data_IF_715247197669
#
_entry.id   IF_715247197669
#
_cell.length_a   1.000
_cell.length_b   1.000
_cell.length_c   1.000
_cell.angle_alpha   90.00
_cell.angle_beta   90.00
_cell.angle_gamma   90.00
#
_symmetry.space_group_name_H-M   'P 1'
#
loop_
_entity.id
_entity.type
_entity.pdbx_description
1 polymer ?
#
# COMPACT_ATOMS: atom_id res chain seq x y z
N UNK A 1 -17.59 8.81 -21.85
CA UNK A 1 -16.06 8.62 -21.47
C UNK A 1 -15.70 7.75 -20.52
N UNK A 2 -15.66 6.61 -21.10
CA UNK A 2 -15.13 5.40 -19.92
C UNK A 2 -13.84 5.20 -19.66
N UNK A 3 -14.05 6.10 -18.64
CA UNK A 3 -12.76 6.07 -17.46
C UNK A 3 -11.71 4.48 -17.61
N UNK A 4 -11.32 4.13 -17.87
CA UNK A 4 -10.58 2.55 -17.43
C UNK A 4 -9.84 2.72 -16.20
N UNK A 5 -10.44 2.88 -15.24
CA UNK A 5 -9.78 3.39 -13.81
C UNK A 5 -9.51 1.93 -13.78
N UNK A 6 -8.17 1.37 -13.13
CA UNK A 6 -7.51 0.20 -12.69
C UNK A 6 -9.21 -0.68 -11.81
N UNK A 7 -8.98 -1.92 -12.03
CA UNK A 7 -10.12 -2.47 -11.09
C UNK A 7 -8.92 -3.07 -9.79
N UNK A 8 -7.57 -2.79 -10.18
CA UNK A 8 -6.82 -3.46 -9.11
C UNK A 8 -5.64 -2.19 -8.85
N UNK A 9 -5.21 -2.20 -7.67
CA UNK A 9 -4.16 -1.67 -7.18
C UNK A 9 -2.89 -2.67 -6.52
N UNK A 10 -1.67 -2.69 -7.04
CA UNK A 10 -1.12 -3.31 -6.71
C UNK A 10 0.28 -2.45 -5.30
N UNK A 11 -0.49 -3.10 -4.26
CA UNK A 11 0.92 -2.36 -2.57
C UNK A 11 1.65 -2.63 -2.89
N UNK A 12 2.59 -3.12 -3.97
CA UNK A 12 3.66 -4.08 -4.14
C UNK A 12 4.12 -5.30 -3.66
N UNK A 13 3.10 -6.37 -4.53
CA UNK A 13 3.63 -7.50 -4.59
C UNK A 13 2.07 -8.22 -4.07
N UNK A 14 0.84 -7.28 -3.65
CA UNK A 14 -0.20 -8.01 -3.89
C UNK A 14 -1.26 -7.29 -4.71
N UNK A 15 -2.06 -7.47 -5.79
CA UNK A 15 -2.96 -6.77 -6.44
C UNK A 15 -4.39 -6.83 -5.21
N UNK A 16 -5.16 -5.56 -5.01
CA UNK A 16 -6.49 -5.40 -4.14
C UNK A 16 -7.15 -4.70 -5.05
N UNK A 17 -8.71 -5.49 -4.76
CA UNK A 17 -9.60 -4.59 -5.46
C UNK A 17 -9.59 -3.47 -5.62
N UNK A 18 -9.63 -1.85 -5.80
CA UNK A 18 -9.85 -0.77 -6.05
C UNK A 18 -11.31 -0.23 -5.21
N UNK A 19 -12.20 -1.09 -5.76
CA UNK A 19 -13.50 -1.19 -4.57
C UNK A 19 -13.52 -1.37 -2.89
N UNK A 20 -12.94 -2.20 -3.02
CA UNK A 20 -12.21 -2.59 -1.56
C UNK A 20 -11.10 -1.99 -0.70
N UNK A 21 -10.58 -1.30 -1.56
CA UNK A 21 -9.37 -0.03 -0.97
C UNK A 21 -10.48 1.15 -0.61
N UNK A 22 -11.04 1.68 -1.70
CA UNK A 22 -12.40 2.50 -1.55
C UNK A 22 -13.51 2.87 0.17
N UNK A 23 -13.01 1.17 -0.03
CA UNK A 23 -14.20 1.14 1.44
C UNK A 23 -13.28 1.68 2.76
N UNK A 24 -12.27 0.85 2.62
CA UNK A 24 -11.34 0.96 4.08
C UNK A 24 -10.84 1.83 4.12
N UNK A 25 -10.20 2.73 2.94
CA UNK A 25 -9.32 4.15 2.74
C UNK A 25 -9.89 5.25 2.33
N UNK A 26 -9.90 6.12 3.90
CA UNK A 26 -10.36 7.53 3.57
C UNK A 26 -10.45 8.41 2.51
N UNK A 27 -9.33 7.98 2.22
CA UNK A 27 -9.00 9.06 0.29
C UNK A 27 -8.15 8.04 -0.87
N UNK A 28 -8.75 7.41 -1.28
CA UNK A 28 -8.51 6.65 -2.20
C UNK A 28 -7.83 7.09 -3.43
N UNK A 29 -7.95 8.48 -3.97
CA UNK A 29 -7.45 9.71 -4.79
C UNK A 29 -5.77 9.59 -4.47
N UNK A 30 -5.71 10.25 -3.10
CA UNK A 30 -4.62 10.50 -2.59
C UNK A 30 -3.81 9.47 -2.14
N UNK A 31 -4.33 8.20 -2.12
CA UNK A 31 -3.90 7.04 -1.73
C UNK A 31 -2.66 6.45 -3.38
N UNK A 32 -3.60 6.52 -4.21
CA UNK A 32 -3.33 6.21 -5.69
C UNK A 32 -1.48 7.40 -6.06
N UNK A 33 -2.45 8.65 -6.16
CA UNK A 33 -1.28 9.58 -6.36
C UNK A 33 0.26 9.20 -5.55
N UNK A 34 0.06 8.57 -4.33
CA UNK A 34 1.28 8.75 -3.73
C UNK A 34 1.80 7.16 -3.46
N UNK A 35 1.12 5.92 -3.96
CA UNK A 35 1.82 5.21 -3.84
C UNK A 35 2.85 4.91 -4.83
N UNK A 36 3.28 5.13 -5.68
CA UNK A 36 4.13 4.93 -6.57
C UNK A 36 5.33 5.45 -5.45
N UNK A 37 5.57 6.51 -5.31
CA UNK A 37 6.24 7.45 -4.12
C UNK A 37 6.54 6.40 -3.31
N UNK A 38 5.20 6.27 -2.48
CA UNK A 38 5.90 4.99 -1.14
C UNK A 38 6.46 3.58 -1.52
N UNK A 39 5.99 3.07 -2.65
CA UNK A 39 6.75 1.67 -3.03
C UNK A 39 7.75 1.76 -3.22
N UNK A 40 8.84 3.01 -4.00
CA UNK A 40 9.46 3.48 -4.36
C UNK A 40 10.77 3.28 -3.43
N UNK A 41 9.93 4.36 -1.93
CA UNK A 41 10.38 4.78 -0.57
C UNK A 41 10.77 3.40 0.32
N UNK A 42 9.45 2.73 0.56
CA UNK A 42 9.55 0.75 0.83
C UNK A 42 10.85 -0.01 0.78
N UNK A 43 10.85 0.34 -0.86
CA UNK A 43 11.85 -0.44 -1.64
C UNK A 43 13.58 0.27 -1.15
N UNK A 44 13.61 1.16 -1.54
CA UNK A 44 15.08 1.69 -1.17
C UNK A 44 15.08 1.60 0.31
N UNK A 45 14.68 1.96 1.16
CA UNK A 45 14.73 1.98 2.93
C UNK A 45 14.87 -0.02 3.28
N UNK A 46 14.21 -0.59 2.19
CA UNK A 46 14.62 -1.97 2.62
C UNK A 46 16.10 -2.50 1.86
N UNK A 47 16.27 -1.75 0.88
CA UNK A 47 17.93 -1.99 0.14
C UNK A 47 18.75 -1.57 1.15
N UNK A 48 18.58 -0.56 1.97
CA UNK A 48 19.32 0.09 2.87
C UNK A 48 19.03 0.36 3.74
N UNK A 49 18.50 -1.10 4.24
CA UNK A 49 18.71 -1.96 6.07
C UNK A 49 17.75 -0.66 7.31
N UNK A 50 16.39 -0.01 6.54
CA UNK A 50 15.94 1.26 6.88
C UNK A 50 16.39 2.43 6.71
N UNK A 51 17.18 3.09 6.37
CA UNK A 51 18.27 4.38 6.07
C UNK A 51 17.15 4.72 5.26
N UNK A 52 16.35 6.12 5.60
CA UNK A 52 15.45 6.62 4.33
C UNK A 52 16.96 7.45 3.49
N UNK A 53 16.32 7.09 2.06
CA UNK A 53 16.58 7.80 0.97
C UNK A 53 17.20 9.12 0.91
N UNK A 54 17.96 9.54 0.03
CA UNK A 54 18.83 11.29 0.38
C UNK A 54 17.70 12.09 -0.84
N UNK A 55 17.14 10.96 -1.84
CA UNK A 55 15.97 12.22 -2.37
C UNK A 55 14.67 12.24 -1.31
N UNK A 56 14.41 11.90 -0.55
CA UNK A 56 12.94 12.33 0.36
C UNK A 56 13.45 13.38 0.73
N UNK A 57 14.59 13.86 1.37
CA UNK A 57 15.39 14.98 2.03
C UNK A 57 14.98 15.96 1.37
N UNK A 58 14.85 15.93 0.02
CA UNK A 58 15.08 17.62 -0.96
C UNK A 58 12.98 17.38 -1.19
N UNK A 59 12.13 16.66 -0.83
CA UNK A 59 10.89 16.79 -0.85
C UNK A 59 10.47 17.75 -0.26
N UNK A 60 9.38 18.45 -0.69
CA UNK A 60 8.28 19.73 0.11
C UNK A 60 7.99 18.31 1.53
N UNK A 61 7.73 19.36 2.45
CA UNK A 61 6.82 18.38 3.74
C UNK A 61 5.55 17.23 4.01
N UNK A 62 4.71 18.65 2.52
CA UNK A 62 3.36 17.60 2.42
C UNK A 62 3.38 16.36 1.71
N UNK A 63 4.28 16.19 0.81
CA UNK A 63 4.69 15.24 -0.25
C UNK A 63 5.17 14.50 1.31
N UNK A 64 6.18 14.08 1.55
CA UNK A 64 6.86 13.27 3.16
C UNK A 64 5.52 12.58 4.05
N UNK A 65 4.75 13.91 4.26
CA UNK A 65 3.72 13.46 5.29
C UNK A 65 2.60 12.45 4.21
N UNK A 66 2.04 12.71 3.33
CA UNK A 66 1.46 12.01 2.37
C UNK A 66 1.87 10.74 1.97
N UNK A 67 3.23 10.91 2.07
CA UNK A 67 3.55 9.74 1.55
C UNK A 67 3.94 8.48 2.64
N UNK A 68 4.67 9.16 3.67
CA UNK A 68 4.48 8.68 5.09
C UNK A 68 3.13 8.21 5.64
N UNK A 69 1.73 8.80 5.53
CA UNK A 69 0.90 8.57 5.63
C UNK A 69 0.22 7.06 4.44
N UNK A 70 0.65 7.15 2.97
CA UNK A 70 0.60 5.87 2.17
C UNK A 70 1.27 4.77 2.75
N UNK A 71 2.44 4.92 2.99
CA UNK A 71 3.47 3.59 3.30
C UNK A 71 2.51 3.07 4.90
N UNK A 72 2.21 3.66 5.76
CA UNK A 72 1.06 3.32 6.88
C UNK A 72 -0.10 2.32 6.55
N UNK A 73 -0.43 2.90 5.64
CA UNK A 73 -1.82 2.02 4.94
C UNK A 73 -1.57 1.15 4.18
N UNK A 74 -0.49 1.14 3.25
CA UNK A 74 -0.01 -0.16 2.29
C UNK A 74 0.72 -1.05 3.45
N UNK A 75 1.16 -0.47 5.05
CA UNK A 75 1.37 -1.56 5.67
C UNK A 75 0.20 -2.67 6.56
N UNK A 76 -1.01 -1.37 7.02
CA UNK A 76 -2.45 -1.81 7.37
C UNK A 76 -3.01 -3.43 6.30
N UNK A 77 -2.43 -2.57 5.28
CA UNK A 77 -3.76 -3.54 4.27
C UNK A 77 -2.47 -4.65 3.83
N UNK A 78 -1.50 -4.76 4.06
CA UNK A 78 -0.65 -6.18 4.10
C UNK A 78 -1.05 -7.13 5.04
N UNK A 79 -0.74 -6.35 5.88
CA UNK A 79 -1.21 -6.77 7.57
C UNK A 79 -2.50 -7.89 7.20
N UNK A 80 -3.69 -6.82 6.64
CA UNK A 80 -4.86 -7.41 6.82
C UNK A 80 -5.27 -8.66 5.77
N UNK A 81 -4.49 -8.57 4.65
CA UNK A 81 -4.53 -9.40 3.32
C UNK A 81 -3.82 -10.51 4.10
N UNK A 82 -2.95 -10.88 5.05
CA UNK A 82 -1.85 -11.53 5.81
C UNK A 82 -2.88 -12.54 6.82
N UNK A 83 -3.39 -12.01 7.53
CA UNK A 83 -4.48 -12.31 8.05
C UNK A 83 -5.83 -12.87 7.54
N UNK A 84 -6.66 -12.69 6.39
CA UNK A 84 -7.57 -13.28 5.83
C UNK A 84 -6.91 -14.69 5.41
N UNK A 85 -5.54 -14.65 4.72
CA UNK A 85 -5.03 -15.34 4.40
C UNK A 85 -4.67 -16.77 5.28
N UNK A 86 -4.60 -16.51 6.35
CA UNK A 86 -4.13 -17.66 7.41
C UNK A 86 -5.65 -18.16 7.90
N UNK A 87 -6.83 -16.78 8.24
CA UNK A 87 -8.13 -17.43 8.60
C UNK A 87 -8.31 -18.15 7.37
N UNK A 88 -8.26 -18.48 6.26
CA UNK A 88 -8.89 -19.04 4.91
C UNK A 88 -8.44 -20.34 5.27
N UNK A 89 -7.03 -20.86 5.43
CA UNK A 89 -5.95 -21.69 5.67
C UNK A 89 -6.64 -22.71 6.72
N UNK A 90 -7.33 -22.89 8.01
CA UNK A 90 -7.54 -23.56 9.01
C UNK A 90 -8.72 -23.94 9.09
N UNK A 91 -9.54 -24.11 8.02
CA UNK A 91 -11.07 -24.77 8.37
C UNK A 91 -10.57 -26.24 7.85
N UNK A 92 -9.59 -26.99 6.97
CA UNK A 92 -10.02 -27.99 6.30
C UNK A 92 -8.69 -29.43 7.19
N UNK A 93 -9.23 -29.34 8.53
CA UNK A 93 -8.97 -31.09 9.26
C UNK A 93 -9.41 -31.00 10.43
N UNK A 94 -10.56 -31.87 9.72
CA UNK A 94 -11.58 -32.69 10.72
C UNK A 94 -12.26 -33.81 9.09
N UNK A 95 -11.12 -34.81 9.33
CA UNK A 95 -11.68 -36.27 9.25
C UNK A 95 -10.60 -37.30 10.41
#
# INVERSE_FOLDING_TARGET
MTSNTPTHIDIGGIALPREELAQVLPDIERFEQHLPDALAVDRDMKASGGAVPDYVRQWPQARIDAVVRTLKEVGSLREQASEQMQSAGTGRSRD
#
